data_IF_214903956010
#
_entry.id   IF_214903956010
#
_cell.length_a   1.000
_cell.length_b   1.000
_cell.length_c   1.000
_cell.angle_alpha   90.00
_cell.angle_beta   90.00
_cell.angle_gamma   90.00
#
_symmetry.space_group_name_H-M   'P 1'
#
loop_
_entity.id
_entity.type
_entity.pdbx_description
1 polymer ?
#
# COMPACT_ATOMS: atom_id res chain seq x y z
N UNK A 1 -20.61 -51.58 -49.40
CA UNK A 1 -22.12 -50.48 -48.83
C UNK A 1 -21.88 -49.95 -47.50
N UNK A 2 -21.42 -48.83 -47.08
CA UNK A 2 -21.89 -47.46 -46.15
C UNK A 2 -22.21 -48.06 -44.79
N UNK A 3 -22.29 -46.89 -44.18
CA UNK A 3 -21.72 -45.84 -43.80
C UNK A 3 -21.09 -45.34 -42.38
N UNK A 4 -20.23 -44.81 -42.58
CA UNK A 4 -19.26 -44.18 -40.99
C UNK A 4 -20.32 -42.69 -40.67
N UNK A 5 -20.89 -42.80 -39.51
CA UNK A 5 -21.74 -41.60 -38.94
C UNK A 5 -20.95 -40.77 -38.44
N UNK A 6 -20.49 -39.75 -39.09
CA UNK A 6 -19.40 -38.81 -38.89
C UNK A 6 -20.05 -37.56 -37.90
N UNK A 7 -20.45 -37.55 -36.60
CA UNK A 7 -21.35 -36.60 -36.16
C UNK A 7 -20.66 -35.16 -36.22
N UNK A 8 -20.95 -34.55 -37.54
CA UNK A 8 -20.72 -32.89 -36.79
C UNK A 8 -21.31 -32.07 -35.85
N UNK A 9 -21.27 -31.82 -34.69
CA UNK A 9 -21.73 -31.31 -33.98
C UNK A 9 -21.18 -29.86 -34.50
N UNK A 10 -21.78 -28.93 -34.97
CA UNK A 10 -22.02 -27.72 -35.40
C UNK A 10 -22.82 -26.94 -34.25
N UNK A 11 -21.30 -26.16 -33.49
CA UNK A 11 -22.01 -24.93 -32.25
C UNK A 11 -22.15 -23.79 -33.06
N UNK A 12 -23.24 -23.77 -33.36
CA UNK A 12 -23.93 -22.37 -33.84
C UNK A 12 -23.76 -20.87 -32.81
N UNK A 13 -22.59 -20.70 -32.86
CA UNK A 13 -22.69 -19.46 -32.11
C UNK A 13 -23.74 -18.02 -32.74
N UNK A 14 -24.47 -18.45 -31.80
CA UNK A 14 -25.41 -17.14 -32.26
C UNK A 14 -24.85 -15.95 -31.41
N UNK A 15 -24.45 -14.77 -31.88
CA UNK A 15 -24.54 -13.41 -32.40
C UNK A 15 -25.37 -12.83 -30.96
N UNK A 16 -25.29 -13.06 -30.06
CA UNK A 16 -26.74 -12.72 -29.08
C UNK A 16 -25.66 -11.30 -27.76
N UNK A 17 -26.32 -10.41 -27.88
CA UNK A 17 -26.02 -9.21 -26.96
C UNK A 17 -24.56 -9.27 -26.44
N UNK A 18 -23.49 -8.52 -26.43
CA UNK A 18 -22.92 -7.96 -25.71
C UNK A 18 -23.34 -6.73 -24.85
N UNK A 19 -23.57 -7.83 -23.74
CA UNK A 19 -23.96 -7.49 -22.66
C UNK A 19 -22.40 -6.48 -22.03
N UNK A 20 -22.52 -5.22 -22.41
CA UNK A 20 -21.25 -4.82 -21.82
C UNK A 20 -20.86 -5.12 -20.19
N UNK A 21 -20.49 -6.52 -20.38
CA UNK A 21 -19.93 -6.72 -19.13
C UNK A 21 -18.75 -6.01 -18.45
N UNK A 22 -19.20 -4.72 -18.13
CA UNK A 22 -17.44 -4.19 -17.73
C UNK A 22 -16.62 -5.46 -16.50
N UNK A 23 -15.70 -6.08 -17.36
CA UNK A 23 -14.78 -6.77 -16.99
C UNK A 23 -13.99 -6.23 -15.82
N UNK A 24 -14.00 -6.99 -15.05
CA UNK A 24 -13.29 -6.42 -13.47
C UNK A 24 -11.90 -6.45 -13.84
N UNK A 25 -11.05 -4.49 -13.50
CA UNK A 25 -10.47 -4.13 -14.05
C UNK A 25 -9.20 -5.14 -13.79
N UNK A 26 -8.35 -5.69 -15.04
CA UNK A 26 -7.02 -6.67 -14.97
C UNK A 26 -6.09 -5.77 -13.89
N UNK A 27 -6.61 -4.61 -13.63
CA UNK A 27 -5.23 -4.05 -12.08
C UNK A 27 -5.57 -4.72 -11.36
N UNK A 28 -6.42 -4.90 -10.86
CA UNK A 28 -6.04 -6.38 -9.57
C UNK A 28 -5.24 -7.41 -9.76
N UNK A 29 -5.05 -7.58 -10.86
CA UNK A 29 -3.94 -9.17 -11.13
C UNK A 29 -2.69 -8.53 -10.87
N UNK A 30 -2.40 -6.99 -10.92
CA UNK A 30 -1.11 -6.42 -11.28
C UNK A 30 -1.43 -6.08 -9.38
N UNK A 31 -2.06 -6.10 -8.74
CA UNK A 31 -1.62 -5.73 -7.23
C UNK A 31 -1.20 -6.11 -6.53
N UNK A 32 -0.48 -7.38 -6.72
CA UNK A 32 0.71 -7.86 -6.19
C UNK A 32 2.23 -7.20 -6.48
N UNK A 33 2.12 -7.17 -7.70
CA UNK A 33 3.57 -6.21 -8.18
C UNK A 33 3.50 -4.57 -7.84
N UNK A 34 2.04 -4.10 -7.67
CA UNK A 34 2.53 -2.82 -7.03
C UNK A 34 2.98 -2.67 -5.69
N UNK A 35 2.25 -3.65 -4.56
CA UNK A 35 2.81 -3.88 -3.41
C UNK A 35 4.27 -4.34 -3.25
N UNK A 36 5.11 -5.34 -4.07
CA UNK A 36 6.13 -5.74 -4.50
C UNK A 36 6.95 -4.23 -5.25
N UNK A 37 6.59 -3.14 -5.45
CA UNK A 37 7.16 -2.01 -5.67
C UNK A 37 7.19 -1.26 -4.93
N UNK A 38 6.19 -1.28 -4.15
CA UNK A 38 6.67 -0.02 -2.93
C UNK A 38 8.27 -0.03 -2.65
N UNK A 39 8.70 0.70 -2.32
CA UNK A 39 10.02 1.47 -1.87
C UNK A 39 9.89 2.10 -0.61
N UNK A 40 10.08 1.19 0.43
CA UNK A 40 10.12 1.14 2.23
C UNK A 40 11.29 2.54 2.26
N UNK A 41 12.21 1.78 1.45
CA UNK A 41 13.78 2.86 1.69
C UNK A 41 13.54 4.08 0.92
N UNK A 42 13.04 4.45 0.14
CA UNK A 42 12.70 6.03 -0.44
C UNK A 42 11.74 6.44 1.02
N UNK A 43 10.74 5.76 1.18
CA UNK A 43 9.56 6.20 2.49
C UNK A 43 10.42 6.90 3.62
N UNK A 44 11.27 5.52 4.05
CA UNK A 44 12.04 6.17 5.57
C UNK A 44 12.89 7.06 4.61
N UNK A 45 13.49 7.55 3.81
CA UNK A 45 14.23 8.98 3.12
C UNK A 45 13.71 9.81 3.44
N UNK A 46 12.04 9.95 3.20
CA UNK A 46 11.43 10.95 3.13
C UNK A 46 11.21 11.66 4.39
N UNK A 47 11.07 10.16 5.58
CA UNK A 47 10.54 11.02 6.91
C UNK A 47 12.30 10.92 7.70
N UNK A 48 13.37 11.00 7.16
CA UNK A 48 14.72 11.40 7.36
C UNK A 48 14.45 12.72 6.84
N UNK A 49 14.72 13.03 5.95
CA UNK A 49 14.63 14.63 5.09
C UNK A 49 13.20 15.40 6.00
N UNK A 50 12.21 15.31 5.96
CA UNK A 50 11.15 16.42 5.81
C UNK A 50 10.91 15.88 7.47
N UNK A 51 11.01 14.73 8.27
CA UNK A 51 10.73 15.23 9.33
C UNK A 51 11.91 15.60 10.40
N UNK A 52 13.03 14.36 10.37
CA UNK A 52 14.21 14.40 11.43
C UNK A 52 14.92 15.60 10.93
N UNK A 53 15.53 15.95 9.93
CA UNK A 53 15.88 16.88 9.77
C UNK A 53 15.88 18.54 10.06
N UNK A 54 14.08 18.60 10.41
CA UNK A 54 13.52 19.86 10.80
C UNK A 54 13.23 19.64 12.38
N UNK A 55 14.24 18.48 12.89
CA UNK A 55 13.93 18.06 14.60
C UNK A 55 13.16 17.74 15.37
N UNK A 56 12.12 17.07 14.37
CA UNK A 56 11.36 16.26 15.12
C UNK A 56 11.98 14.78 15.54
N UNK A 57 11.49 14.51 16.70
CA UNK A 57 11.21 13.10 17.41
C UNK A 57 10.50 11.97 16.42
N UNK A 58 10.76 10.59 16.33
CA UNK A 58 10.36 10.29 15.51
C UNK A 58 10.83 8.35 15.68
N UNK A 59 10.32 8.08 17.01
CA UNK A 59 10.28 6.78 17.59
C UNK A 59 9.24 6.06 16.54
N UNK A 60 9.29 4.89 16.32
CA UNK A 60 8.15 3.94 16.08
C UNK A 60 7.40 3.00 17.66
N UNK A 61 8.44 3.37 18.38
CA UNK A 61 7.72 3.21 20.47
C UNK A 61 6.57 3.95 20.39
N UNK A 62 6.46 5.17 19.64
CA UNK A 62 5.87 6.62 19.82
C UNK A 62 5.01 6.58 18.75
N UNK A 63 4.66 5.38 18.28
CA UNK A 63 3.44 5.58 17.03
C UNK A 63 2.04 6.36 17.06
N UNK A 64 1.90 6.00 18.37
CA UNK A 64 0.49 6.22 18.83
C UNK A 64 0.46 7.39 20.04
N UNK A 65 0.01 8.29 20.34
CA UNK A 65 -0.98 8.82 18.82
C UNK A 65 -0.69 9.39 17.49
N UNK A 66 0.56 10.36 17.59
CA UNK A 66 0.70 11.57 17.09
C UNK A 66 1.32 11.13 15.61
N UNK A 67 2.02 9.74 15.45
CA UNK A 67 2.73 9.55 14.02
C UNK A 67 1.32 8.44 13.40
N UNK A 68 0.61 7.96 14.38
CA UNK A 68 -1.11 7.35 13.97
C UNK A 68 -1.48 8.38 13.47
N UNK A 69 -1.84 9.53 14.06
CA UNK A 69 -2.59 10.24 13.78
C UNK A 69 -2.48 10.69 12.44
N UNK A 70 -1.19 11.39 12.21
CA UNK A 70 -0.50 11.63 11.35
C UNK A 70 -1.17 10.80 9.84
N UNK A 71 -1.01 9.52 10.02
CA UNK A 71 -0.89 9.00 9.23
C UNK A 71 -2.25 8.51 8.84
N UNK A 72 -3.55 8.30 9.64
CA UNK A 72 -4.87 8.48 9.65
C UNK A 72 -5.22 9.62 8.75
N UNK A 73 -4.90 10.99 9.21
CA UNK A 73 -4.97 12.11 8.23
C UNK A 73 -4.80 12.49 6.85
N UNK A 74 -3.76 11.88 6.49
CA UNK A 74 -2.94 11.84 5.05
C UNK A 74 -4.02 10.71 4.83
N UNK A 75 -4.47 9.43 5.44
CA UNK A 75 -5.09 8.50 4.49
C UNK A 75 -6.52 8.77 4.22
N UNK A 76 -7.49 9.58 5.37
CA UNK A 76 -8.13 10.40 4.97
C UNK A 76 -8.81 11.25 3.64
N UNK A 77 -7.55 12.39 3.90
CA UNK A 77 -7.48 13.52 3.19
C UNK A 77 -6.89 12.80 1.29
N UNK A 78 -6.40 11.82 1.03
CA UNK A 78 -6.21 11.09 0.33
C UNK A 78 -7.04 9.82 -0.25
N UNK A 79 -7.67 9.26 0.55
CA UNK A 79 -8.99 8.55 -0.34
C UNK A 79 -9.99 9.51 -0.47
N UNK A 80 -10.41 10.44 0.15
CA UNK A 80 -11.61 11.74 -0.48
C UNK A 80 -11.52 11.98 -1.00
N UNK A 81 -10.15 13.02 -1.57
CA UNK A 81 -9.51 13.38 -3.08
C UNK A 81 -9.58 12.73 -4.13
N UNK A 82 -9.13 11.19 -3.66
CA UNK A 82 -9.56 10.11 -5.10
C UNK A 82 -11.07 9.63 -4.98
N UNK A 83 -12.00 9.84 -4.27
CA UNK A 83 -13.57 9.63 -4.05
C UNK A 83 -13.70 8.23 -3.80
N UNK A 84 -13.03 7.63 -2.89
CA UNK A 84 -12.64 6.64 -2.00
C UNK A 84 -12.83 6.72 -0.95
N UNK A 85 -13.46 7.44 0.21
CA UNK A 85 -13.36 7.82 1.26
C UNK A 85 -13.82 6.00 2.17
N UNK A 86 -14.45 5.25 1.47
CA UNK A 86 -15.04 4.45 2.25
C UNK A 86 -13.99 2.85 2.14
N UNK A 87 -12.58 3.73 1.49
CA UNK A 87 -11.16 2.68 1.73
C UNK A 87 -10.36 2.83 2.87
N UNK A 88 -10.34 4.24 3.46
CA UNK A 88 -9.90 5.15 4.84
C UNK A 88 -9.65 3.90 5.92
N UNK A 89 -10.48 3.12 6.40
CA UNK A 89 -10.77 2.12 7.64
C UNK A 89 -9.64 1.23 7.18
N UNK A 90 -9.34 0.77 5.84
CA UNK A 90 -8.87 -0.39 5.46
C UNK A 90 -7.49 -0.22 5.20
N UNK A 91 -6.90 1.00 5.03
CA UNK A 91 -5.92 2.00 4.93
C UNK A 91 -5.40 1.91 6.25
N UNK A 92 -5.72 2.03 7.13
CA UNK A 92 -5.88 2.85 8.33
C UNK A 92 -5.41 1.60 8.97
N UNK A 93 -6.20 -0.01 9.01
CA UNK A 93 -5.35 -0.69 9.58
C UNK A 93 -4.02 -1.42 8.81
N UNK A 94 -3.89 -1.61 7.40
CA UNK A 94 -2.78 -1.78 6.73
C UNK A 94 -1.46 -1.27 7.11
N UNK A 95 -1.63 0.14 7.43
CA UNK A 95 -0.60 0.84 8.11
C UNK A 95 -0.03 0.45 9.46
N UNK A 96 -1.69 0.32 10.36
CA UNK A 96 -1.12 -0.10 11.55
C UNK A 96 -0.94 -1.34 11.72
N UNK A 97 -0.83 -2.42 10.73
CA UNK A 97 -0.32 -3.80 10.65
C UNK A 97 1.05 -3.45 9.91
N UNK A 98 1.62 -2.87 9.31
CA UNK A 98 3.02 -2.37 8.76
C UNK A 98 3.94 -2.22 10.03
N UNK A 99 3.24 -1.45 11.04
CA UNK A 99 3.62 -0.33 11.39
C UNK A 99 4.24 -1.45 12.91
N UNK A 100 3.27 -2.75 12.99
CA UNK A 100 3.77 -3.90 13.78
C UNK A 100 4.95 -4.47 13.42
N UNK A 101 4.72 -4.95 12.25
CA UNK A 101 5.39 -5.50 11.90
C UNK A 101 6.77 -5.11 11.31
N UNK A 102 7.22 -3.78 11.14
CA UNK A 102 8.58 -2.82 11.84
C UNK A 102 8.76 -3.25 13.44
N UNK A 103 8.13 -2.86 14.03
CA UNK A 103 8.30 -2.84 15.67
C UNK A 103 8.63 -4.10 15.75
N UNK A 104 7.88 -4.90 15.81
CA UNK A 104 7.85 -6.32 16.23
C UNK A 104 8.66 -7.26 15.55
N UNK A 105 9.09 -7.76 14.57
CA UNK A 105 9.87 -8.43 13.43
C UNK A 105 10.98 -7.92 12.75
N UNK A 106 11.28 -6.54 13.07
CA UNK A 106 12.39 -6.00 12.18
C UNK A 106 13.29 -5.28 13.30
N UNK A 107 12.95 -5.14 14.40
CA UNK A 107 13.73 -5.15 15.55
C UNK A 107 13.36 -3.09 15.72
N UNK A 108 12.31 -2.69 15.32
CA UNK A 108 12.75 -1.50 15.38
C UNK A 108 11.74 -0.90 16.33
N UNK A 109 10.98 -1.60 17.35
CA UNK A 109 10.10 -1.46 18.72
C UNK A 109 10.79 0.22 19.43
N UNK A 110 12.04 -0.11 19.98
CA UNK A 110 12.36 1.61 20.64
C UNK A 110 13.29 2.21 19.99
N UNK A 111 13.11 2.16 18.12
CA UNK A 111 14.39 2.55 17.53
C UNK A 111 14.17 4.14 17.17
N UNK A 112 14.74 5.25 17.53
CA UNK A 112 14.63 6.65 17.24
C UNK A 112 14.56 6.31 15.65
N UNK A 113 13.94 6.45 14.34
CA UNK A 113 13.94 6.71 13.20
C UNK A 113 15.26 7.75 12.59
N UNK A 114 15.39 8.82 13.56
CA UNK A 114 16.10 9.74 13.20
C UNK A 114 17.24 9.66 13.34
N UNK A 115 17.35 8.73 14.10
CA UNK A 115 18.81 8.28 14.99
C UNK A 115 19.59 7.21 13.93
N UNK A 116 18.88 6.56 13.17
CA UNK A 116 19.34 5.58 12.21
C UNK A 116 19.87 6.22 10.98
N UNK A 117 21.43 5.59 10.35
CA UNK A 117 21.77 5.86 9.45
C UNK A 117 21.33 5.55 8.32
N UNK A 118 22.23 5.90 7.04
CA UNK A 118 20.96 5.47 5.74
C UNK A 118 21.12 3.65 5.71
N UNK A 119 22.30 2.86 6.18
CA UNK A 119 22.37 1.38 6.23
C UNK A 119 21.23 1.23 7.04
N UNK A 120 20.92 1.27 8.32
CA UNK A 120 19.91 1.04 8.80
C UNK A 120 18.62 1.22 8.62
N UNK A 121 18.02 2.18 8.05
CA UNK A 121 17.22 2.80 7.22
C UNK A 121 16.95 1.67 6.05
N UNK A 122 18.07 1.08 5.41
CA UNK A 122 17.62 0.51 4.46
C UNK A 122 17.86 -1.14 4.75
N UNK A 123 18.43 -1.90 5.50
CA UNK A 123 17.79 -2.56 6.28
C UNK A 123 16.80 -2.67 6.81
N UNK A 124 16.08 -1.59 7.24
CA UNK A 124 14.95 -1.50 7.76
C UNK A 124 13.74 -1.69 7.24
N UNK A 125 13.86 -0.58 5.63
CA UNK A 125 13.01 -0.59 4.55
C UNK A 125 13.07 -2.41 3.90
N UNK A 126 13.95 -3.12 3.93
CA UNK A 126 13.66 -4.74 3.20
C UNK A 126 12.96 -4.95 4.22
N UNK A 127 13.50 -5.31 5.23
CA UNK A 127 12.62 -6.04 6.46
C UNK A 127 11.02 -5.93 6.70
N UNK A 128 10.99 -4.67 6.43
CA UNK A 128 9.35 -4.50 6.56
C UNK A 128 8.91 -4.92 4.88
N UNK A 129 9.36 -4.84 4.06
CA UNK A 129 9.20 -5.28 2.65
C UNK A 129 8.99 -6.85 2.33
N UNK A 130 9.86 -7.35 2.88
CA UNK A 130 9.74 -9.00 2.85
C UNK A 130 8.51 -9.37 3.99
N UNK A 131 8.21 -8.67 5.27
CA UNK A 131 7.62 -9.21 6.51
C UNK A 131 5.97 -9.18 5.58
N UNK A 132 5.80 -7.61 5.35
CA UNK A 132 4.11 -7.25 4.87
C UNK A 132 4.00 -8.30 3.58
N UNK A 133 4.64 -7.99 2.71
CA UNK A 133 4.74 -9.48 1.47
C UNK A 133 4.47 -11.29 2.39
N UNK A 134 5.01 -11.25 3.12
CA UNK A 134 4.26 -12.53 4.13
C UNK A 134 3.19 -12.42 4.78
N UNK A 135 2.85 -11.53 5.24
CA UNK A 135 1.54 -10.84 6.22
C UNK A 135 0.45 -11.13 5.01
N UNK A 136 0.80 -10.36 3.59
CA UNK A 136 -0.28 -10.30 2.66
C UNK A 136 -0.21 -11.42 2.04
N UNK A 137 0.57 -11.94 1.63
CA UNK A 137 0.53 -13.80 1.72
C UNK A 137 -0.45 -14.49 2.73
N UNK A 138 0.13 -14.65 3.93
CA UNK A 138 -0.56 -15.59 4.98
C UNK A 138 -2.08 -14.95 5.41
N UNK A 139 -2.13 -13.85 5.26
CA UNK A 139 -3.75 -13.45 5.29
C UNK A 139 -4.18 -12.98 4.13
N UNK A 140 -4.26 -13.77 2.65
CA UNK A 140 -4.99 -13.36 1.42
C UNK A 140 -6.53 -13.57 2.08
N UNK A 141 -7.21 -13.96 2.27
CA UNK A 141 -8.37 -14.32 2.31
C UNK A 141 -9.04 -12.87 3.20
N UNK A 142 -8.21 -12.52 3.29
CA UNK A 142 -9.31 -11.58 4.50
C UNK A 142 -8.62 -9.62 4.11
N UNK A 143 -7.41 -9.68 3.43
CA UNK A 143 -6.67 -8.35 2.63
C UNK A 143 -7.76 -8.24 1.39
N UNK A 144 -7.00 -9.66 0.57
CA UNK A 144 -6.92 -9.52 -0.92
C UNK A 144 -8.77 -8.57 -0.88
N UNK A 145 -9.75 -9.50 -0.87
CA UNK A 145 -10.86 -8.95 -1.37
C UNK A 145 -11.19 -7.00 -1.02
N UNK A 146 -10.29 -6.22 0.13
CA UNK A 146 -10.01 -5.36 0.16
C UNK A 146 -9.30 -4.52 -0.82
N UNK A 147 -8.11 -4.87 -1.07
CA UNK A 147 -7.06 -4.22 -2.00
C UNK A 147 -7.76 -4.52 -3.53
N UNK A 148 -8.52 -5.35 -3.47
CA UNK A 148 -9.36 -5.78 -5.12
C UNK A 148 -10.89 -5.10 -4.85
N UNK A 149 -11.09 -4.72 -4.20
CA UNK A 149 -12.15 -3.18 -3.97
C UNK A 149 -11.37 -2.03 -5.21
N UNK A 150 -12.18 -1.51 -5.91
CA UNK A 150 -11.65 -0.31 -6.59
C UNK A 150 -10.32 -0.35 -6.75
N UNK A 151 -9.99 -1.36 -7.47
CA UNK A 151 -8.50 -2.32 -8.20
C UNK A 151 -7.79 -0.98 -9.33
N UNK A 152 -9.05 -0.71 -9.84
CA UNK A 152 -7.81 0.64 -10.99
C UNK A 152 -7.71 1.97 -10.14
N UNK A 153 -8.25 2.68 -9.64
CA UNK A 153 -8.37 3.44 -8.92
C UNK A 153 -6.50 2.99 -7.43
N UNK A 154 -6.91 1.60 -7.04
CA UNK A 154 -6.07 1.44 -5.81
C UNK A 154 -4.38 1.22 -6.93
N UNK A 155 -4.44 1.02 -7.85
CA UNK A 155 -3.44 0.56 -8.91
C UNK A 155 -2.54 1.92 -9.46
N UNK A 156 -3.88 3.26 -9.71
CA UNK A 156 -3.53 4.57 -10.03
C UNK A 156 -2.69 5.07 -9.14
N UNK A 157 -3.21 5.01 -7.87
CA UNK A 157 -2.62 5.13 -6.88
C UNK A 157 -1.28 5.19 -6.28
N UNK A 158 -1.10 3.75 -5.98
CA UNK A 158 0.18 3.30 -5.76
C UNK A 158 1.09 2.93 -6.50
N UNK A 159 1.43 3.16 -8.09
CA UNK A 159 2.15 2.89 -9.11
C UNK A 159 2.28 4.63 -9.37
N UNK A 160 1.96 5.20 -9.01
CA UNK A 160 2.26 6.59 -9.05
C UNK A 160 3.19 7.02 -8.62
N UNK A 161 4.35 7.37 -9.10
CA UNK A 161 5.76 7.72 -8.31
C UNK A 161 5.54 9.41 -7.61
N UNK A 162 5.00 10.00 -8.25
CA UNK A 162 4.20 11.58 -7.24
C UNK A 162 3.49 11.13 -6.04
N UNK A 163 2.67 10.06 -6.54
CA UNK A 163 2.16 9.98 -4.79
C UNK A 163 2.82 9.78 -3.76
N UNK A 164 4.39 9.00 -3.90
CA UNK A 164 5.57 8.62 -3.47
C UNK A 164 6.06 9.65 -2.86
N UNK A 165 6.84 10.01 -3.87
CA UNK A 165 7.96 11.28 -3.83
C UNK A 165 7.41 13.00 -3.69
N UNK A 166 6.03 13.34 -4.10
CA UNK A 166 5.73 14.47 -3.76
C UNK A 166 4.48 14.25 -2.71
N UNK A 167 3.41 13.26 -2.75
CA UNK A 167 2.14 13.67 -1.68
C UNK A 167 2.32 13.29 -0.77
N UNK A 168 3.09 12.07 -0.32
CA UNK A 168 3.50 11.35 1.04
C UNK A 168 4.55 12.14 1.56
N UNK A 169 5.60 12.66 0.80
CA UNK A 169 6.50 14.20 1.94
C UNK A 169 5.75 14.98 2.46
N UNK A 170 4.65 15.59 1.05
CA UNK A 170 3.87 16.69 1.68
C UNK A 170 3.23 17.00 3.14
N UNK A 171 2.96 15.74 3.72
CA UNK A 171 2.30 15.54 4.42
C UNK A 171 3.40 15.12 5.96
N UNK A 172 4.37 14.57 5.58
CA UNK A 172 5.22 14.79 6.11
C UNK A 172 6.04 16.53 6.66
N UNK A 173 6.19 16.54 5.84
CA UNK A 173 6.48 18.61 5.91
C UNK A 173 5.52 19.10 6.66
N UNK A 174 4.39 19.09 6.43
CA UNK A 174 2.60 19.74 7.57
C UNK A 174 2.78 18.88 8.63
N UNK A 175 3.26 17.65 8.89
CA UNK A 175 3.34 17.07 10.48
C UNK A 175 4.94 17.70 11.14
N UNK A 176 6.01 17.83 10.50
CA UNK A 176 6.95 19.12 11.00
C UNK A 176 6.72 20.32 11.42
N UNK A 177 6.17 20.71 11.00
CA UNK A 177 5.53 22.21 11.82
C UNK A 177 5.53 22.00 13.15
N UNK A 178 4.80 21.11 13.08
CA UNK A 178 4.14 20.74 14.64
C UNK A 178 4.71 19.88 15.59
N UNK A 179 5.65 18.92 15.54
CA UNK A 179 6.11 17.68 15.82
C UNK A 179 6.92 17.97 17.04
N UNK A 180 7.13 17.35 17.88
CA UNK A 180 8.03 16.97 19.08
C UNK A 180 9.25 17.58 18.48
N UNK A 181 10.09 18.33 18.81
CA UNK A 181 11.40 18.63 18.45
C UNK A 181 12.42 17.82 19.85
N UNK A 182 13.62 17.55 19.28
CA UNK A 182 14.82 17.03 19.63
C UNK A 182 15.57 18.13 20.21
#
# INVERSE_FOLDING_TARGET
>A
MHFSVSTLVTLTLSAGLASAVSLPSTACLKFPSVIQSVDFEGFFGHVQQEMCNKGCKVKLSEYEPNLRNLGVSMIETETSNKGAPQLGSAYTKGMDSIIDVARTQCAAGEVDLCAMNASELKSLGNCVKANVWRVMLDNASNLWPVLTTNCQLQYDVFSDPAFWDETVPAHFRGFAENCEKN
#
